data_IF_947370901692
#
_entry.id   IF_947370901692
#
_cell.length_a   1.000
_cell.length_b   1.000
_cell.length_c   1.000
_cell.angle_alpha   90.00
_cell.angle_beta   90.00
_cell.angle_gamma   90.00
#
_symmetry.space_group_name_H-M   'P 1'
#
loop_
_entity.id
_entity.type
_entity.pdbx_description
1 polymer ?
#
# COMPACT_ATOMS: atom_id res chain seq x y z
N UNK A 1 -20.05 37.10 -8.79
CA UNK A 1 -18.84 37.25 -8.31
C UNK A 1 -18.40 36.30 -7.37
N UNK A 2 -19.11 36.17 -6.49
CA UNK A 2 -19.37 35.22 -5.77
C UNK A 2 -18.62 33.61 -5.55
N UNK A 3 -19.22 33.18 -6.88
CA UNK A 3 -18.94 31.86 -7.31
C UNK A 3 -17.15 31.81 -7.89
N UNK A 4 -16.61 32.54 -7.67
CA UNK A 4 -14.89 32.72 -8.67
C UNK A 4 -14.36 32.37 -7.27
N UNK A 5 -14.75 33.48 -6.50
CA UNK A 5 -13.20 33.34 -4.76
C UNK A 5 -13.63 32.06 -4.46
N UNK A 6 -14.79 31.25 -3.97
CA UNK A 6 -14.39 29.73 -4.19
C UNK A 6 -13.53 29.18 -4.42
N UNK A 7 -14.06 28.58 -5.85
CA UNK A 7 -13.42 28.24 -6.61
C UNK A 7 -11.58 28.34 -6.51
N UNK A 8 -11.29 29.32 -6.43
CA UNK A 8 -9.96 29.78 -6.02
C UNK A 8 -9.25 28.86 -4.60
N UNK A 9 -10.23 29.51 -4.07
CA UNK A 9 -9.96 28.66 -2.01
C UNK A 9 -9.86 27.72 -2.38
N UNK A 10 -10.71 26.38 -2.88
CA UNK A 10 -11.13 25.28 -3.40
C UNK A 10 -9.89 24.99 -4.14
N UNK A 11 -9.09 25.44 -5.11
CA UNK A 11 -8.17 25.22 -5.36
C UNK A 11 -7.14 25.57 -4.92
N UNK A 12 -6.79 26.48 -4.14
CA UNK A 12 -5.90 26.39 -3.08
C UNK A 12 -5.57 25.54 -2.16
N UNK A 13 -6.58 25.71 -1.48
CA UNK A 13 -6.66 24.14 -0.41
C UNK A 13 -6.19 22.76 -1.14
N UNK A 14 -6.91 22.51 -2.36
CA UNK A 14 -6.33 21.14 -3.29
C UNK A 14 -4.64 21.39 -3.29
N UNK A 15 -4.36 22.50 -3.76
CA UNK A 15 -2.48 22.62 -4.06
C UNK A 15 -1.92 22.39 -2.92
N UNK A 16 -2.64 22.93 -1.74
CA UNK A 16 -1.89 22.96 -0.01
C UNK A 16 -1.79 21.37 0.49
N UNK A 17 -2.88 20.43 -0.09
CA UNK A 17 -2.96 19.15 0.12
C UNK A 17 -2.39 18.25 -1.06
N UNK A 18 -1.83 18.83 -1.94
CA UNK A 18 -1.37 18.42 -3.19
C UNK A 18 0.69 18.77 -2.90
N UNK A 19 0.66 19.44 -2.44
CA UNK A 19 2.24 19.64 -2.31
C UNK A 19 3.01 18.79 -1.13
N UNK A 20 3.41 18.06 -1.44
CA UNK A 20 4.06 16.51 -1.09
C UNK A 20 5.23 17.59 0.01
N UNK A 21 5.61 16.43 1.09
CA UNK A 21 6.63 17.29 1.86
C UNK A 21 7.79 16.54 0.83
N UNK A 22 8.16 17.63 0.04
CA UNK A 22 9.68 17.08 -0.75
C UNK A 22 10.67 17.14 0.22
N UNK A 23 11.38 15.64 0.97
CA UNK A 23 12.55 15.89 1.77
C UNK A 23 12.21 14.31 2.40
N UNK A 24 13.42 13.66 1.71
CA UNK A 24 13.94 12.33 1.95
C UNK A 24 13.47 11.12 1.51
N UNK A 25 14.21 10.57 0.07
CA UNK A 25 13.88 9.25 -0.16
C UNK A 25 14.95 8.49 0.10
N UNK A 26 15.74 7.94 1.06
CA UNK A 26 17.17 7.62 1.16
C UNK A 26 17.32 6.26 0.62
N UNK A 27 15.91 5.19 -0.19
CA UNK A 27 16.45 4.04 -0.69
C UNK A 27 15.72 3.72 -2.10
N UNK A 28 16.25 3.02 -2.66
CA UNK A 28 16.06 3.09 -3.99
C UNK A 28 15.11 1.73 -4.29
N UNK A 29 13.68 1.74 -4.46
CA UNK A 29 12.59 0.86 -4.45
C UNK A 29 13.07 -0.22 -5.76
N UNK A 30 13.07 -1.48 -5.17
CA UNK A 30 13.37 -2.50 -6.39
C UNK A 30 11.43 -3.06 -6.07
N UNK A 31 10.95 -3.14 -7.24
CA UNK A 31 9.92 -4.18 -6.98
C UNK A 31 10.28 -5.53 -7.81
N UNK A 32 9.91 -6.40 -6.92
CA UNK A 32 10.05 -7.61 -7.10
C UNK A 32 8.88 -8.22 -8.44
N UNK A 33 9.41 -8.93 -9.72
CA UNK A 33 8.69 -9.35 -10.60
C UNK A 33 8.90 -10.90 -11.08
N UNK A 34 8.08 -11.27 -10.86
CA UNK A 34 7.61 -12.69 -11.62
C UNK A 34 8.84 -13.61 -11.71
N UNK A 35 9.33 -13.96 -10.54
CA UNK A 35 10.51 -14.76 -10.59
C UNK A 35 10.98 -15.66 -9.40
N UNK A 36 9.49 -15.91 -8.52
CA UNK A 36 9.06 -16.75 -7.44
C UNK A 36 9.96 -18.39 -7.94
N UNK A 37 10.64 -18.54 -7.29
CA UNK A 37 11.34 -20.41 -7.12
C UNK A 37 10.17 -20.82 -6.28
N UNK A 38 9.64 -22.39 -6.89
CA UNK A 38 9.49 -22.96 -5.99
C UNK A 38 10.38 -23.88 -5.20
N UNK A 39 10.01 -24.25 -4.13
CA UNK A 39 10.82 -25.12 -3.01
C UNK A 39 11.54 -26.30 -3.53
N UNK A 40 11.62 -26.48 -4.93
CA UNK A 40 12.31 -27.80 -5.49
C UNK A 40 13.04 -26.96 -6.85
N UNK A 41 13.03 -26.16 -7.25
CA UNK A 41 13.87 -25.58 -7.93
C UNK A 41 15.06 -25.19 -7.73
N UNK A 42 15.96 -25.23 -9.07
CA UNK A 42 18.07 -24.80 -8.78
C UNK A 42 17.81 -23.44 -8.58
N UNK A 43 18.97 -23.27 -7.29
CA UNK A 43 18.97 -22.26 -7.09
C UNK A 43 19.43 -21.21 -8.02
N UNK A 44 20.11 -21.83 -9.45
CA UNK A 44 21.09 -20.74 -9.76
C UNK A 44 19.68 -19.83 -11.37
N UNK A 45 18.26 -20.73 -10.88
CA UNK A 45 17.55 -19.91 -11.84
C UNK A 45 16.44 -19.14 -11.55
N UNK A 46 16.52 -18.52 -10.52
CA UNK A 46 15.89 -17.78 -9.90
C UNK A 46 16.15 -16.63 -9.15
N UNK A 47 17.26 -16.01 -9.29
CA UNK A 47 18.01 -15.28 -8.38
C UNK A 47 17.81 -14.45 -9.37
N UNK A 48 17.71 -12.58 -8.26
CA UNK A 48 17.02 -11.46 -8.27
C UNK A 48 18.51 -10.75 -8.66
N UNK A 49 18.99 -9.89 -9.36
CA UNK A 49 20.22 -9.47 -9.03
C UNK A 49 19.87 -8.19 -8.90
N UNK A 50 20.51 -8.00 -7.45
CA UNK A 50 20.65 -6.36 -6.71
C UNK A 50 21.60 -5.82 -6.92
N UNK A 51 21.77 -4.04 -6.99
CA UNK A 51 22.61 -3.52 -7.12
C UNK A 51 23.77 -3.19 -6.17
N UNK A 52 24.80 -3.03 -5.96
CA UNK A 52 25.69 -2.72 -5.00
C UNK A 52 25.57 -2.14 -3.58
N UNK A 53 25.32 -2.42 -2.71
CA UNK A 53 24.50 -1.94 -1.28
C UNK A 53 25.57 -1.09 -0.85
N UNK A 54 26.56 -1.51 -0.70
CA UNK A 54 27.95 -0.49 -0.58
C UNK A 54 27.93 1.05 -1.13
N UNK A 55 27.21 1.03 -2.05
CA UNK A 55 26.94 2.58 -3.29
C UNK A 55 25.85 2.76 -2.93
N UNK A 56 24.59 2.56 -2.58
CA UNK A 56 23.50 2.74 -2.37
C UNK A 56 22.31 2.21 -1.72
N UNK A 57 22.15 2.36 -0.56
CA UNK A 57 20.79 1.53 -0.21
C UNK A 57 19.51 1.36 -0.55
N UNK A 58 18.98 0.04 -1.03
CA UNK A 58 18.23 -0.83 -1.96
C UNK A 58 17.00 -0.97 -0.52
N UNK A 59 16.08 -0.69 -1.25
CA UNK A 59 14.69 -1.48 -0.35
C UNK A 59 13.57 -2.06 -1.26
N UNK A 60 13.67 -3.50 -1.24
CA UNK A 60 13.21 -4.71 -2.03
C UNK A 60 11.94 -4.74 -1.33
N UNK A 61 10.53 -4.27 -2.61
CA UNK A 61 9.22 -4.48 -2.00
C UNK A 61 9.13 -6.32 -3.02
N UNK A 62 8.73 -6.98 -2.31
CA UNK A 62 8.51 -8.27 -2.38
C UNK A 62 7.13 -9.09 -1.90
N UNK A 63 6.66 -9.94 -2.71
CA UNK A 63 5.76 -10.99 -1.87
C UNK A 63 6.06 -12.22 -2.06
N UNK A 64 5.89 -12.95 -1.14
CA UNK A 64 5.69 -14.30 -1.29
C UNK A 64 3.89 -14.78 -1.33
N UNK A 65 3.86 -15.18 -2.80
CA UNK A 65 2.34 -15.50 -3.74
C UNK A 65 1.96 -16.65 -3.10
N UNK A 66 2.95 -17.62 -2.86
CA UNK A 66 3.03 -19.17 -2.67
C UNK A 66 2.95 -19.45 -1.68
N UNK A 67 2.60 -20.74 -0.75
CA UNK A 67 3.17 -21.34 0.41
C UNK A 67 4.42 -21.98 0.51
N UNK A 68 5.07 -22.39 -0.85
CA UNK A 68 6.46 -22.33 -1.15
C UNK A 68 7.44 -21.81 -2.01
N UNK A 69 6.87 -20.60 -1.80
CA UNK A 69 7.29 -19.51 -2.16
C UNK A 69 8.57 -19.28 -1.51
N UNK A 70 10.01 -18.79 -2.33
CA UNK A 70 11.69 -18.66 -2.28
C UNK A 70 11.56 -17.28 -3.17
N UNK A 71 12.19 -16.07 -2.69
CA UNK A 71 12.45 -15.00 -3.51
C UNK A 71 14.19 -14.70 -2.80
N UNK A 72 15.01 -15.44 -4.09
CA UNK A 72 16.04 -15.26 -3.79
C UNK A 72 16.80 -14.03 -4.56
N UNK A 73 17.92 -13.60 -3.66
CA UNK A 73 18.52 -12.29 -4.29
C UNK A 73 20.20 -12.28 -4.21
N UNK A 74 20.76 -11.83 -5.19
CA UNK A 74 22.06 -11.44 -5.56
C UNK A 74 22.50 -10.16 -5.49
N UNK A 75 23.39 -10.02 -4.74
CA UNK A 75 24.56 -8.50 -4.96
C UNK A 75 26.09 -8.88 -5.29
N UNK A 76 26.80 -7.93 -5.52
CA UNK A 76 28.29 -7.78 -5.23
C UNK A 76 29.15 -6.55 -5.01
N UNK A 77 29.83 -6.96 -3.75
CA UNK A 77 29.79 -5.65 -2.95
C UNK A 77 31.31 -4.90 -3.83
N UNK A 78 31.62 -3.80 -4.41
CA UNK A 78 32.65 -3.63 -4.46
C UNK A 78 33.42 -2.63 -3.17
N UNK A 79 33.17 -2.23 -2.45
CA UNK A 79 34.16 -2.40 -0.62
C UNK A 79 33.58 -3.18 0.08
N UNK A 80 34.76 -3.62 1.04
CA UNK A 80 34.84 -4.29 2.05
C UNK A 80 34.08 -3.26 3.21
N UNK A 81 33.38 -4.18 4.09
CA UNK A 81 33.01 -3.61 5.46
C UNK A 81 31.63 -3.97 6.17
N UNK A 82 31.10 -2.70 6.86
CA UNK A 82 29.74 -3.78 7.36
C UNK A 82 28.52 -2.86 6.58
N UNK A 83 27.48 -3.83 6.29
CA UNK A 83 25.95 -3.56 5.74
C UNK A 83 25.15 -3.77 6.30
N UNK A 84 23.93 -2.77 7.15
CA UNK A 84 23.02 -3.44 7.70
C UNK A 84 21.98 -4.06 6.60
N UNK A 85 21.28 -5.32 7.18
CA UNK A 85 20.11 -6.08 6.30
C UNK A 85 18.63 -6.14 7.42
N UNK A 86 17.82 -5.56 7.01
CA UNK A 86 16.47 -5.69 7.63
C UNK A 86 15.68 -6.44 6.40
N UNK A 87 14.47 -7.22 7.01
CA UNK A 87 13.26 -7.65 7.13
C UNK A 87 12.31 -7.45 7.70
N UNK A 88 11.22 -6.75 6.82
CA UNK A 88 10.07 -6.00 7.42
C UNK A 88 8.85 -6.52 7.09
N UNK A 89 7.85 -6.63 7.53
CA UNK A 89 6.43 -6.91 7.11
C UNK A 89 5.58 -5.63 7.73
N UNK A 90 4.71 -5.22 6.61
CA UNK A 90 3.42 -4.31 6.81
C UNK A 90 2.66 -5.01 8.04
N UNK A 91 2.21 -4.25 8.67
CA UNK A 91 1.17 -4.96 9.95
C UNK A 91 -0.45 -4.32 9.36
N UNK A 92 -0.51 -5.13 8.62
CA UNK A 92 -1.57 -5.65 7.91
C UNK A 92 -2.48 -6.82 8.48
N UNK A 93 -3.87 -7.18 7.93
CA UNK A 93 -4.76 -8.27 8.40
C UNK A 93 -4.73 -9.04 7.86
N UNK A 94 -3.84 -9.13 6.72
CA UNK A 94 -3.40 -10.02 6.26
C UNK A 94 -2.02 -10.40 5.64
N UNK A 95 -1.14 -9.81 6.59
CA UNK A 95 0.16 -10.43 6.87
C UNK A 95 0.27 -10.92 8.03
N UNK A 96 -1.05 -11.01 9.10
CA UNK A 96 -1.39 -11.25 10.44
C UNK A 96 -0.29 -13.08 10.90
N UNK A 97 -0.25 -14.07 10.04
CA UNK A 97 0.25 -15.07 10.00
C UNK A 97 1.55 -14.76 9.48
N UNK A 98 1.85 -14.18 8.90
CA UNK A 98 3.12 -14.04 7.92
C UNK A 98 4.17 -14.07 8.66
N UNK A 99 4.70 -14.58 8.52
CA UNK A 99 6.42 -15.05 9.89
C UNK A 99 7.54 -15.35 8.76
N UNK A 100 8.05 -14.54 7.89
CA UNK A 100 9.30 -14.49 6.69
C UNK A 100 9.84 -14.60 7.90
N UNK A 101 11.33 -15.54 7.23
CA UNK A 101 12.64 -15.57 7.82
C UNK A 101 13.84 -15.16 6.66
N UNK A 102 15.07 -14.24 6.88
CA UNK A 102 15.86 -13.91 6.10
C UNK A 102 17.13 -15.12 6.20
N UNK A 103 17.66 -15.66 5.20
CA UNK A 103 18.72 -15.89 5.48
C UNK A 103 19.73 -15.56 4.33
N UNK A 104 21.35 -15.31 4.80
CA UNK A 104 22.46 -14.65 4.23
C UNK A 104 23.15 -16.06 3.84
N UNK A 105 23.49 -16.23 2.64
CA UNK A 105 24.49 -17.10 2.09
C UNK A 105 25.94 -16.73 1.38
N UNK A 106 26.51 -16.95 1.99
CA UNK A 106 28.04 -16.20 1.65
C UNK A 106 29.46 -17.84 1.73
N UNK A 107 30.48 -17.54 0.86
CA UNK A 107 31.01 -18.74 1.40
C UNK A 107 32.09 -18.33 2.09
N UNK A 108 32.55 -19.51 2.75
CA UNK A 108 33.35 -20.01 3.98
C UNK A 108 33.02 -19.57 5.47
N UNK A 109 31.47 -19.50 5.58
CA UNK A 109 30.84 -19.16 7.27
C UNK A 109 30.88 -20.72 7.57
N UNK A 110 31.30 -20.98 8.88
CA UNK A 110 31.00 -22.22 9.00
C UNK A 110 29.45 -22.68 9.56
N UNK A 111 29.42 -23.37 9.27
CA UNK A 111 27.88 -23.86 8.82
C UNK A 111 27.00 -23.87 10.61
N UNK A 112 26.45 -23.16 10.43
CA UNK A 112 24.91 -22.97 11.93
C UNK A 112 24.42 -24.10 12.32
N UNK A 113 24.47 -25.01 11.24
CA UNK A 113 24.23 -25.89 11.40
C UNK A 113 22.43 -26.01 10.97
N UNK A 114 22.30 -25.41 9.98
CA UNK A 114 20.88 -25.09 9.14
C UNK A 114 20.82 -26.18 8.32
N UNK A 115 19.70 -27.20 8.97
CA UNK A 115 20.14 -28.51 7.88
C UNK A 115 18.86 -28.62 7.06
N UNK A 116 17.86 -27.27 7.19
CA UNK A 116 16.67 -27.25 6.47
C UNK A 116 16.28 -26.30 5.70
N UNK A 117 16.86 -26.01 4.92
CA UNK A 117 16.80 -24.64 3.79
C UNK A 117 15.80 -25.26 2.69
N UNK A 118 15.38 -24.25 2.32
CA UNK A 118 13.74 -24.16 1.34
C UNK A 118 14.53 -24.46 0.13
N UNK A 119 15.64 -24.55 -0.15
CA UNK A 119 16.18 -24.90 -0.97
C UNK A 119 17.81 -25.63 -1.42
N UNK A 120 18.24 -25.94 -1.99
CA UNK A 120 19.77 -26.47 -2.72
C UNK A 120 19.99 -25.06 -2.59
N UNK A 121 21.70 -24.93 -1.82
CA UNK A 121 22.39 -23.99 -1.59
C UNK A 121 23.92 -24.70 -2.38
N UNK A 122 24.65 -24.37 -3.15
CA UNK A 122 25.90 -24.63 -3.82
C UNK A 122 26.72 -24.87 -2.52
N UNK A 123 27.58 -26.15 -2.97
CA UNK A 123 28.16 -26.91 -1.79
C UNK A 123 29.32 -25.97 -0.89
N UNK A 124 30.00 -24.34 -1.97
CA UNK A 124 31.01 -23.68 -1.71
C UNK A 124 30.22 -22.69 -0.49
N UNK A 125 28.71 -22.38 -0.41
CA UNK A 125 27.78 -21.40 -0.29
C UNK A 125 27.24 -22.30 1.68
N UNK A 126 27.49 -21.37 2.84
CA UNK A 126 26.51 -21.49 3.87
C UNK A 126 25.78 -20.42 3.86
N UNK A 127 24.67 -20.87 4.82
CA UNK A 127 23.38 -20.25 4.83
C UNK A 127 23.92 -19.79 6.64
N UNK A 128 23.54 -18.77 6.26
CA UNK A 128 23.27 -18.07 8.16
C UNK A 128 21.58 -17.06 7.98
N UNK A 129 21.26 -17.83 9.11
CA UNK A 129 20.07 -17.07 9.31
C UNK A 129 19.99 -15.81 10.08
N UNK A 130 19.48 -14.65 9.88
CA UNK A 130 19.31 -13.49 10.30
C UNK A 130 18.09 -13.77 11.76
N UNK A 131 18.89 -13.21 13.02
CA UNK A 131 17.90 -13.09 14.16
C UNK A 131 16.57 -12.40 14.02
N UNK A 132 15.57 -12.99 14.29
CA UNK A 132 14.23 -12.55 14.61
C UNK A 132 14.04 -12.52 15.92
N UNK A 133 14.19 -11.25 16.67
CA UNK A 133 13.60 -10.94 18.06
C UNK A 133 12.31 -11.24 18.35
N UNK A 134 11.78 -11.66 19.21
CA UNK A 134 10.47 -11.84 19.55
C UNK A 134 9.99 -10.81 21.00
N UNK A 135 9.41 -10.34 20.86
CA UNK A 135 8.05 -10.08 20.28
C UNK A 135 8.68 -8.65 19.36
N UNK A 136 7.68 -8.48 18.14
CA UNK A 136 8.47 -7.94 16.97
C UNK A 136 8.22 -6.63 17.57
N UNK A 137 9.05 -5.60 17.15
CA UNK A 137 9.36 -3.92 17.24
C UNK A 137 8.24 -3.76 16.28
N UNK A 138 6.96 -2.72 16.31
CA UNK A 138 6.85 -1.94 15.15
C UNK A 138 7.38 -0.54 15.35
N UNK A 139 8.00 -0.31 13.31
CA UNK A 139 8.06 1.23 13.14
C UNK A 139 7.32 1.82 12.58
N UNK A 140 7.23 2.95 12.32
CA UNK A 140 6.47 3.97 11.16
C UNK A 140 7.70 4.37 10.22
N UNK A 141 7.44 4.06 9.17
CA UNK A 141 7.85 4.33 7.89
C UNK A 141 6.80 5.16 7.03
N UNK A 142 7.84 6.55 7.26
CA UNK A 142 7.28 7.97 6.76
C UNK A 142 7.06 8.06 5.35
N UNK A 143 7.50 6.91 4.37
CA UNK A 143 7.88 7.59 2.74
C UNK A 143 6.69 6.81 2.63
N UNK A 144 6.43 5.19 3.05
CA UNK A 144 5.37 4.62 2.55
C UNK A 144 4.16 5.40 3.58
N UNK A 145 4.34 5.37 4.25
CA UNK A 145 3.20 5.91 5.53
C UNK A 145 2.46 4.72 6.27
N UNK A 146 3.66 3.46 6.70
CA UNK A 146 3.04 2.61 6.84
C UNK A 146 3.67 2.11 8.06
N UNK A 147 3.06 0.82 8.78
CA UNK A 147 3.48 0.78 10.01
C UNK A 147 4.37 -0.66 9.91
N UNK A 148 5.08 -1.10 9.93
CA UNK A 148 5.69 -2.46 9.46
C UNK A 148 6.54 -3.01 10.83
N UNK A 149 6.48 -4.22 11.12
CA UNK A 149 7.17 -5.09 11.63
C UNK A 149 8.59 -5.47 11.47
N UNK A 150 9.70 -5.26 12.55
CA UNK A 150 11.14 -5.84 12.05
C UNK A 150 11.10 -7.05 12.67
N UNK A 151 11.13 -7.88 11.43
CA UNK A 151 10.99 -8.97 11.63
C UNK A 151 12.47 -9.86 11.78
N UNK A 152 13.28 -9.05 11.01
CA UNK A 152 14.53 -9.65 11.26
C UNK A 152 16.06 -8.24 10.97
N UNK A 153 16.79 -8.27 11.79
CA UNK A 153 17.38 -7.01 11.45
C UNK A 153 18.94 -7.46 11.62
N UNK A 154 20.25 -7.26 11.11
CA UNK A 154 21.69 -7.76 11.22
C UNK A 154 22.44 -6.50 10.63
N UNK A 155 23.72 -6.70 11.25
CA UNK A 155 24.75 -6.50 10.20
C UNK A 155 25.71 -6.95 9.64
N UNK A 156 25.93 -7.51 8.40
CA UNK A 156 26.76 -8.36 8.23
C UNK A 156 28.37 -7.90 7.39
N UNK A 157 29.47 -8.31 7.39
CA UNK A 157 30.35 -8.31 7.20
C UNK A 157 30.59 -8.50 5.80
N UNK A 158 30.99 -8.05 4.69
CA UNK A 158 31.46 -7.96 3.20
C UNK A 158 32.92 -8.09 3.06
N UNK A 159 33.13 -8.58 2.13
CA UNK A 159 34.66 -8.28 1.12
C UNK A 159 34.17 -7.80 -0.08
N UNK A 160 35.26 -7.00 -0.55
CA UNK A 160 35.41 -6.06 -1.86
C UNK A 160 35.50 -7.72 -3.08
N UNK A 161 34.38 -7.66 -4.27
CA UNK A 161 34.61 -8.34 -5.40
C UNK A 161 34.01 -9.76 -4.91
N UNK A 162 33.02 -10.25 -3.69
CA UNK A 162 32.55 -11.18 -3.09
C UNK A 162 30.80 -11.32 -3.43
N UNK A 163 30.81 -12.37 -4.10
CA UNK A 163 29.12 -12.27 -3.90
C UNK A 163 27.93 -12.95 -3.17
N UNK A 164 27.41 -12.37 -2.45
CA UNK A 164 26.58 -12.33 -1.13
C UNK A 164 24.92 -12.94 -2.20
N UNK A 165 24.37 -13.70 -1.28
CA UNK A 165 22.86 -14.57 -1.53
C UNK A 165 22.30 -14.29 -0.45
N UNK A 166 20.38 -13.72 -0.77
CA UNK A 166 19.68 -13.44 0.21
C UNK A 166 18.40 -14.22 -0.03
N UNK A 167 17.94 -14.91 0.49
CA UNK A 167 17.15 -15.54 1.06
C UNK A 167 15.64 -15.42 2.06
N UNK A 168 14.63 -14.92 1.10
CA UNK A 168 13.01 -14.76 1.97
C UNK A 168 12.45 -15.87 1.54
N UNK A 169 11.78 -16.21 2.86
CA UNK A 169 10.79 -17.72 3.13
C UNK A 169 9.91 -17.60 4.10
N UNK A 170 9.04 -18.26 3.75
CA UNK A 170 7.76 -18.46 4.55
C UNK A 170 7.93 -19.71 5.78
N UNK A 171 8.69 -19.95 6.22
CA UNK A 171 8.64 -21.20 7.06
C UNK A 171 7.28 -22.35 7.83
N UNK A 172 5.84 -21.29 7.87
CA UNK A 172 4.53 -21.37 8.25
C UNK A 172 4.02 -21.93 6.73
N UNK A 173 4.48 -21.56 5.83
CA UNK A 173 3.67 -21.57 4.34
C UNK A 173 2.88 -20.77 4.23
N UNK A 174 2.67 -19.12 4.68
CA UNK A 174 2.25 -18.33 4.39
C UNK A 174 2.50 -17.22 3.64
N UNK A 175 1.40 -16.84 2.90
CA UNK A 175 2.14 -15.84 1.75
C UNK A 175 1.86 -14.37 2.95
N UNK A 176 2.84 -13.15 2.33
CA UNK A 176 2.39 -12.20 2.58
C UNK A 176 3.42 -10.96 2.02
N UNK A 177 3.31 -9.77 1.69
CA UNK A 177 4.18 -8.78 1.56
C UNK A 177 5.31 -8.65 2.43
N UNK A 178 6.32 -8.82 1.96
CA UNK A 178 7.66 -8.12 2.83
C UNK A 178 8.27 -6.63 2.41
N UNK A 179 8.98 -5.72 3.10
CA UNK A 179 10.17 -5.17 2.77
C UNK A 179 11.55 -5.36 2.97
N UNK A 180 12.76 -5.92 2.40
CA UNK A 180 14.21 -5.88 2.35
C UNK A 180 14.63 -4.89 2.11
N UNK A 181 15.34 -4.28 3.00
CA UNK A 181 16.42 -3.42 3.38
C UNK A 181 17.68 -3.68 3.15
N UNK A 182 18.74 -3.88 2.41
CA UNK A 182 19.87 -3.95 2.40
C UNK A 182 20.86 -2.56 1.84
N UNK A 183 21.63 -2.06 2.71
CA UNK A 183 22.61 -0.84 2.78
C UNK A 183 22.58 0.35 3.87
N UNK A 184 23.56 1.15 3.95
CA UNK A 184 23.06 1.98 5.11
C UNK A 184 23.86 3.38 4.41
N UNK A 185 24.08 3.44 2.83
CA UNK A 185 24.69 4.36 2.00
C UNK A 185 23.22 5.21 1.22
N UNK A 186 22.86 6.39 1.66
CA UNK A 186 21.81 7.35 1.37
C UNK A 186 22.69 7.89 -0.56
N UNK A 187 22.18 7.33 -1.24
CA UNK A 187 22.81 8.05 -2.82
C UNK A 187 21.06 7.70 -3.35
N UNK A 188 21.17 9.59 -3.50
CA UNK A 188 20.30 9.96 -4.54
C UNK A 188 20.18 10.56 -5.81
N UNK A 189 21.55 10.00 -6.76
CA UNK A 189 21.91 10.25 -8.03
C UNK A 189 20.82 10.10 -8.70
N UNK A 190 20.57 8.20 -8.58
CA UNK A 190 19.79 8.05 -9.58
C UNK A 190 18.32 7.99 -9.67
N UNK A 191 17.65 8.70 -8.80
CA UNK A 191 15.98 8.47 -8.16
C UNK A 191 15.44 9.75 -9.04
N UNK A 192 14.17 9.83 -9.74
CA UNK A 192 13.60 10.77 -9.75
C UNK A 192 12.00 10.54 -9.15
N UNK A 193 11.94 11.65 -8.48
CA UNK A 193 10.55 11.57 -7.53
C UNK A 193 9.30 11.10 -8.32
N UNK A 194 9.19 11.09 -9.57
CA UNK A 194 8.14 10.64 -10.31
C UNK A 194 8.53 8.81 -9.93
N UNK A 195 9.72 8.44 -10.13
CA UNK A 195 9.92 7.07 -9.69
C UNK A 195 9.85 6.66 -8.73
N UNK A 196 9.57 7.02 -7.46
CA UNK A 196 9.54 6.98 -6.18
C UNK A 196 7.98 7.23 -6.14
N UNK A 197 7.35 8.04 -6.56
CA UNK A 197 5.87 7.93 -6.17
C UNK A 197 5.25 6.79 -7.27
N UNK A 198 5.50 6.58 -8.48
CA UNK A 198 5.02 5.71 -9.03
C UNK A 198 5.46 4.04 -8.25
N UNK A 199 6.61 3.71 -7.63
CA UNK A 199 7.17 2.95 -7.14
C UNK A 199 5.72 2.54 -5.47
N UNK A 200 5.74 4.01 -4.84
CA UNK A 200 4.63 3.68 -3.81
C UNK A 200 3.29 3.54 -4.10
N UNK A 201 2.89 3.95 -5.50
CA UNK A 201 2.00 3.84 -5.95
C UNK A 201 1.76 2.36 -6.36
N UNK A 202 2.55 1.65 -6.67
CA UNK A 202 2.17 0.30 -7.67
C UNK A 202 2.22 -0.46 -6.09
N UNK A 203 3.03 -0.48 -4.88
CA UNK A 203 3.11 -1.13 -4.14
C UNK A 203 1.93 -0.64 -3.29
N UNK A 204 1.22 0.23 -3.14
CA UNK A 204 0.04 0.82 -2.15
C UNK A 204 -1.25 -0.25 -3.28
N UNK A 205 -1.05 -0.11 -4.36
CA UNK A 205 -2.15 -0.46 -5.00
C UNK A 205 -2.08 -2.23 -5.20
N UNK A 206 -1.23 -2.54 -4.81
CA UNK A 206 -0.96 -3.90 -4.85
C UNK A 206 -0.01 -4.47 -6.07
N UNK A 207 0.02 -3.72 -6.93
CA UNK A 207 0.53 -4.12 -8.71
C UNK A 207 2.07 -4.62 -8.72
N UNK A 208 2.84 -4.59 -7.34
CA UNK A 208 3.41 -5.67 -7.09
C UNK A 208 3.40 -7.15 -7.42
N UNK A 209 4.01 -7.47 -8.52
CA UNK A 209 3.96 -8.88 -8.86
C UNK A 209 2.70 -9.82 -9.70
N UNK A 210 2.16 -8.94 -10.32
CA UNK A 210 1.18 -9.18 -11.52
C UNK A 210 0.09 -9.72 -11.16
N UNK A 211 0.14 -9.07 -9.83
CA UNK A 211 -1.28 -8.86 -9.04
C UNK A 211 -2.83 -8.89 -10.11
N UNK A 212 -2.94 -9.73 -10.58
CA UNK A 212 -4.62 -9.70 -11.30
C UNK A 212 -5.49 -8.33 -10.35
N UNK A 213 -5.51 -7.01 -11.09
CA UNK A 213 -6.13 -6.05 -10.01
C UNK A 213 -7.49 -6.73 -9.82
N UNK A 214 -7.86 -6.90 -8.29
CA UNK A 214 -9.06 -7.59 -8.40
C UNK A 214 -10.54 -7.13 -9.06
N UNK A 215 -10.77 -8.12 -10.46
CA UNK A 215 -11.96 -7.17 -10.78
C UNK A 215 -13.19 -6.54 -10.63
N UNK A 216 -13.30 -7.35 -9.35
CA UNK A 216 -14.02 -6.43 -7.82
C UNK A 216 -13.56 -5.33 -7.42
N UNK A 217 -12.53 -4.84 -7.81
CA UNK A 217 -12.27 -3.55 -7.09
C UNK A 217 -12.12 -2.76 -8.08
N UNK A 218 -11.86 -3.01 -9.90
CA UNK A 218 -12.28 -2.19 -10.53
C UNK A 218 -14.08 -1.94 -10.89
N UNK A 219 -14.40 -2.48 -10.31
CA UNK A 219 -15.95 -2.61 -10.34
C UNK A 219 -16.73 -2.14 -9.55
N UNK A 220 -16.15 -1.94 -8.66
CA UNK A 220 -16.40 -1.38 -6.97
C UNK A 220 -15.75 0.55 -7.31
N UNK A 221 -14.71 0.78 -8.06
CA UNK A 221 -14.28 2.03 -8.59
C UNK A 221 -14.73 2.59 -9.06
N UNK A 222 -15.47 1.81 -9.98
CA UNK A 222 -15.94 2.15 -11.27
C UNK A 222 -18.10 2.99 -10.70
N UNK A 223 -18.29 1.70 -10.17
CA UNK A 223 -19.81 1.92 -9.26
C UNK A 223 -19.69 3.17 -8.46
N UNK A 224 -18.63 3.69 -7.95
CA UNK A 224 -18.61 4.48 -6.78
C UNK A 224 -18.13 6.00 -7.18
N UNK A 225 -17.10 6.04 -8.53
CA UNK A 225 -17.29 7.04 -9.08
C UNK A 225 -18.63 7.53 -10.27
N UNK A 226 -18.96 6.55 -10.71
CA UNK A 226 -20.45 6.89 -11.39
C UNK A 226 -21.39 6.98 -10.37
N UNK A 227 -21.98 6.39 -9.22
CA UNK A 227 -22.92 6.74 -8.73
C UNK A 227 -22.51 8.02 -7.99
N UNK A 228 -21.07 8.94 -7.66
CA UNK A 228 -21.00 10.02 -7.34
C UNK A 228 -21.24 11.10 -8.53
N UNK A 229 -21.30 10.85 -9.57
CA UNK A 229 -21.72 11.22 -11.15
C UNK A 229 -22.64 11.33 -11.31
N UNK A 230 -23.70 10.40 -10.92
CA UNK A 230 -24.87 10.32 -11.20
C UNK A 230 -25.55 11.55 -10.27
N UNK A 231 -25.23 11.41 -8.88
CA UNK A 231 -25.41 12.30 -7.93
C UNK A 231 -25.57 13.36 -8.26
N UNK A 232 -24.53 14.40 -8.51
CA UNK A 232 -23.76 15.39 -9.06
C UNK A 232 -24.22 15.92 -9.59
N UNK A 233 -24.62 14.98 -11.02
CA UNK A 233 -25.37 15.53 -11.95
C UNK A 233 -26.91 16.22 -11.31
N UNK A 234 -27.49 15.28 -10.78
CA UNK A 234 -28.72 15.44 -10.40
C UNK A 234 -29.00 16.67 -9.37
N UNK A 235 -27.86 16.85 -8.55
CA UNK A 235 -27.45 18.16 -7.99
C UNK A 235 -27.93 19.12 -8.58
N UNK A 236 -27.67 19.28 -9.75
CA UNK A 236 -27.16 20.77 -10.63
C UNK A 236 -28.13 20.64 -11.83
N UNK A 237 -29.23 19.74 -12.54
CA UNK A 237 -30.03 19.93 -13.08
C UNK A 237 -31.44 19.52 -12.30
N UNK A 238 -31.96 20.75 -12.17
CA UNK A 238 -33.13 21.01 -11.52
C UNK A 238 -34.41 20.64 -12.44
N UNK A 239 -34.27 20.12 -13.32
CA UNK A 239 -35.84 18.86 -14.46
C UNK A 239 -35.36 17.27 -13.84
N UNK A 240 -33.75 16.91 -13.40
CA UNK A 240 -33.87 15.55 -13.35
C UNK A 240 -34.76 15.37 -11.74
N UNK A 241 -35.59 14.40 -11.71
CA UNK A 241 -36.29 14.19 -10.83
C UNK A 241 -35.13 13.33 -9.03
N UNK A 242 -35.75 13.36 -8.47
CA UNK A 242 -35.09 12.96 -6.86
C UNK A 242 -34.59 11.53 -6.90
N UNK A 243 -35.08 10.76 -7.52
CA UNK A 243 -35.01 9.09 -7.89
C UNK A 243 -33.35 9.31 -8.56
N UNK A 244 -32.70 10.09 -9.58
CA UNK A 244 -31.44 10.04 -9.47
C UNK A 244 -30.52 10.19 -8.39
N UNK A 245 -30.70 10.96 -7.77
CA UNK A 245 -29.37 11.50 -6.57
C UNK A 245 -29.63 10.05 -5.57
N UNK A 246 -30.51 9.05 -5.19
CA UNK A 246 -30.94 8.22 -4.68
C UNK A 246 -30.01 6.87 -5.43
N UNK A 247 -30.15 6.91 -6.46
CA UNK A 247 -29.73 5.75 -7.79
C UNK A 247 -28.11 6.40 -7.48
N UNK A 248 -27.43 7.14 -7.75
CA UNK A 248 -26.51 7.90 -7.54
C UNK A 248 -25.65 7.47 -6.12
N UNK A 249 -26.20 7.71 -5.22
CA UNK A 249 -25.95 7.35 -3.90
C UNK A 249 -25.80 5.83 -3.40
N UNK A 250 -27.33 4.73 -3.89
CA UNK A 250 -26.94 3.64 -3.56
C UNK A 250 -26.05 2.93 -4.46
N UNK A 251 -25.55 3.56 -5.72
CA UNK A 251 -24.14 2.75 -6.61
C UNK A 251 -23.44 2.98 -5.47
N UNK A 252 -22.91 4.65 -4.92
CA UNK A 252 -21.82 5.14 -5.05
C UNK A 252 -21.43 4.14 -3.29
N UNK A 253 -22.16 3.53 -2.57
CA UNK A 253 -22.37 2.87 -1.32
C UNK A 253 -22.19 1.33 -1.58
N UNK A 254 -22.87 0.85 -2.60
CA UNK A 254 -22.32 -0.32 -3.46
C UNK A 254 -20.83 0.03 -3.80
N UNK A 255 -20.58 0.34 -4.49
CA UNK A 255 -18.46 0.58 -5.00
C UNK A 255 -18.15 0.40 -3.62
N UNK A 256 -18.38 1.69 -2.28
CA UNK A 256 -17.76 1.45 -1.65
C UNK A 256 -18.10 0.36 -0.49
N UNK A 257 -18.90 -0.62 -0.39
CA UNK A 257 -18.27 -1.74 0.17
C UNK A 257 -17.82 -3.12 -0.35
N UNK A 258 -18.09 -3.01 -1.83
CA UNK A 258 -16.89 -3.59 -2.97
C UNK A 258 -15.92 -3.69 -2.34
N UNK A 259 -15.37 -2.42 -2.83
CA UNK A 259 -13.89 -1.94 -2.31
C UNK A 259 -13.31 -2.15 -0.57
N UNK A 260 -14.12 -1.95 0.19
CA UNK A 260 -13.82 -2.15 1.86
C UNK A 260 -13.96 -3.76 2.56
N UNK A 261 -14.58 -4.51 1.63
CA UNK A 261 -14.50 -6.00 1.57
C UNK A 261 -13.29 -6.38 2.66
N UNK A 262 -12.50 -6.40 1.78
CA UNK A 262 -11.07 -6.80 1.90
C UNK A 262 -10.49 -6.41 3.09
N UNK A 263 -10.77 -5.15 4.01
CA UNK A 263 -9.76 -4.14 4.72
C UNK A 263 -9.87 -4.94 6.15
N UNK A 264 -10.61 -5.84 6.48
CA UNK A 264 -11.10 -6.41 7.73
C UNK A 264 -11.32 -5.01 8.51
N UNK A 265 -11.52 -3.58 8.32
CA UNK A 265 -11.94 -2.47 9.26
C UNK A 265 -13.22 -2.36 9.74
N UNK A 266 -13.60 -3.02 10.05
CA UNK A 266 -15.30 -3.15 10.62
C UNK A 266 -15.27 -2.02 11.12
N UNK A 267 -14.59 -1.41 11.81
CA UNK A 267 -15.02 0.40 12.22
C UNK A 267 -15.07 1.43 10.98
N UNK A 268 -14.45 1.61 10.10
CA UNK A 268 -14.59 2.29 9.17
C UNK A 268 -15.78 2.02 8.03
N UNK A 269 -16.29 0.77 7.85
CA UNK A 269 -17.18 0.30 6.66
C UNK A 269 -18.69 0.63 7.60
N UNK A 270 -18.12 0.41 8.97
CA UNK A 270 -19.80 0.87 10.04
C UNK A 270 -19.55 2.09 9.77
N UNK A 271 -18.90 2.86 10.62
CA UNK A 271 -18.70 4.04 10.06
C UNK A 271 -19.34 5.04 8.89
N UNK A 272 -18.96 4.45 7.94
CA UNK A 272 -19.78 4.91 6.76
C UNK A 272 -20.75 4.60 6.48
N UNK A 273 -21.54 3.60 6.81
CA UNK A 273 -22.67 3.16 7.01
C UNK A 273 -23.55 4.22 7.87
N UNK A 274 -22.91 4.22 8.94
CA UNK A 274 -24.07 5.27 10.12
C UNK A 274 -24.05 6.65 9.05
N UNK A 275 -22.97 7.52 8.24
CA UNK A 275 -22.97 8.42 7.90
C UNK A 275 -23.71 8.66 6.79
N UNK A 276 -23.93 7.47 6.03
CA UNK A 276 -24.72 7.07 4.83
C UNK A 276 -26.18 7.46 5.57
N UNK A 277 -26.54 6.89 6.98
CA UNK A 277 -27.73 6.52 7.04
C UNK A 277 -28.52 7.56 7.95
N UNK A 278 -27.75 8.36 8.65
CA UNK A 278 -27.65 9.97 8.60
C UNK A 278 -28.35 10.84 8.01
N UNK A 279 -27.20 10.97 6.83
CA UNK A 279 -27.57 11.95 5.30
C UNK A 279 -28.57 11.39 4.65
N UNK A 280 -29.31 10.31 4.83
CA UNK A 280 -30.28 9.61 4.42
C UNK A 280 -31.29 9.82 4.99
N UNK A 281 -31.50 9.68 6.57
CA UNK A 281 -32.22 10.67 7.41
C UNK A 281 -32.57 12.00 7.52
N UNK A 282 -31.60 12.84 7.11
CA UNK A 282 -31.32 13.95 6.97
C UNK A 282 -32.29 14.83 5.90
N UNK A 283 -31.93 14.31 4.37
CA UNK A 283 -32.40 15.02 3.44
C UNK A 283 -33.97 13.86 3.52
N UNK A 284 -34.51 12.77 4.14
CA UNK A 284 -35.64 12.17 4.02
C UNK A 284 -36.35 13.41 4.88
N UNK A 285 -35.93 13.63 6.49
CA UNK A 285 -36.47 14.52 6.97
C UNK A 285 -37.04 16.05 6.41
N UNK A 286 -35.98 16.34 5.82
CA UNK A 286 -36.02 17.84 5.26
C UNK A 286 -37.01 17.88 3.80
N UNK A 287 -36.91 16.80 2.68
CA UNK A 287 -37.73 16.69 2.01
C UNK A 287 -39.44 16.98 2.14
N UNK A 288 -39.80 16.13 3.42
CA UNK A 288 -40.77 15.74 4.14
C UNK A 288 -41.69 16.99 4.48
N UNK A 289 -40.71 18.00 5.51
CA UNK A 289 -40.70 18.95 5.55
C UNK A 289 -42.25 19.93 5.57
N UNK A 290 -43.60 20.37 5.70
CA UNK A 290 -44.09 21.29 5.22
C UNK A 290 -43.79 22.38 4.91
N UNK A 291 -43.53 22.89 3.46
CA UNK A 291 -43.20 24.01 2.40
C UNK A 291 -43.91 25.09 3.53
N UNK A 292 -43.64 26.28 4.20
CA UNK A 292 -43.97 27.45 3.81
C UNK A 292 -44.39 28.10 2.20
N UNK A 293 -45.02 28.85 1.57
CA UNK A 293 -45.14 29.49 0.30
C UNK A 293 -43.67 30.33 0.04
N UNK A 294 -43.36 31.27 1.00
CA UNK A 294 -43.00 32.34 0.81
C UNK A 294 -41.36 32.27 1.19
N UNK A 295 -40.59 31.24 1.63
CA UNK A 295 -39.66 30.98 1.77
C UNK A 295 -38.65 30.02 1.16
N UNK A 296 -39.24 30.14 0.07
CA UNK A 296 -38.40 29.07 -1.22
C UNK A 296 -37.24 28.81 -1.63
N UNK A 297 -36.51 30.03 -1.09
CA UNK A 297 -34.87 30.32 -1.80
C UNK A 297 -33.67 29.58 -0.56
N UNK A 298 -34.24 29.52 0.69
CA UNK A 298 -33.47 28.84 1.67
C UNK A 298 -33.28 27.46 2.01
N UNK A 299 -34.57 27.08 2.13
CA UNK A 299 -34.27 25.44 2.28
C UNK A 299 -33.64 24.83 1.16
N UNK A 300 -33.90 25.28 -0.23
CA UNK A 300 -32.51 24.49 -1.19
C UNK A 300 -31.55 24.68 -1.23
N UNK A 301 -31.22 25.94 -0.70
CA UNK A 301 -29.77 25.91 -0.74
C UNK A 301 -28.85 25.09 0.78
N UNK A 302 -29.33 25.36 1.55
CA UNK A 302 -29.22 24.11 3.05
C UNK A 302 -29.29 22.82 2.24
N UNK A 303 -30.12 22.16 1.88
CA UNK A 303 -30.44 20.69 1.35
C UNK A 303 -28.96 20.66 0.03
N UNK A 304 -28.73 21.53 -0.85
CA UNK A 304 -27.81 21.16 -1.85
C UNK A 304 -26.19 21.51 -0.69
N UNK A 305 -26.30 22.48 0.45
CA UNK A 305 -25.14 22.26 1.02
C UNK A 305 -24.85 21.02 1.60
N UNK A 306 -25.53 20.56 2.45
CA UNK A 306 -25.53 19.48 2.72
C UNK A 306 -25.20 18.27 2.49
N UNK A 307 -25.68 17.97 0.98
CA UNK A 307 -25.63 16.68 -0.07
C UNK A 307 -24.21 17.13 -0.38
N UNK A 308 -23.68 18.62 -0.71
CA UNK A 308 -22.71 18.82 -1.07
C UNK A 308 -21.40 18.46 0.07
N UNK A 309 -21.58 18.14 1.18
CA UNK A 309 -20.57 18.08 2.47
C UNK A 309 -20.83 16.84 2.42
N UNK A 310 -21.92 16.05 2.32
CA UNK A 310 -22.15 14.59 2.16
C UNK A 310 -20.77 13.94 1.40
N UNK A 311 -20.97 14.53 0.13
CA UNK A 311 -19.78 13.96 -1.22
C UNK A 311 -18.67 14.22 -0.74
N UNK A 312 -18.20 15.45 -0.21
CA UNK A 312 -16.97 15.30 -0.02
C UNK A 312 -16.69 14.75 1.40
N UNK A 313 -17.23 13.99 2.40
CA UNK A 313 -16.83 13.18 3.42
C UNK A 313 -16.42 12.01 2.47
N UNK A 314 -17.75 11.40 1.62
CA UNK A 314 -17.83 10.28 0.61
C UNK A 314 -16.03 10.19 0.48
N UNK A 315 -15.57 10.96 -0.65
CA UNK A 315 -14.39 11.14 -1.46
C UNK A 315 -13.46 11.70 -0.19
N UNK A 316 -13.84 12.19 0.67
CA UNK A 316 -12.14 12.06 1.26
C UNK A 316 -11.94 10.92 1.99
N UNK A 317 -12.96 9.89 2.50
CA UNK A 317 -13.22 8.64 3.32
C UNK A 317 -12.33 7.39 2.09
N UNK A 318 -12.82 7.68 1.07
CA UNK A 318 -12.10 6.51 -0.31
C UNK A 318 -10.69 7.21 -0.61
N UNK A 319 -9.98 8.39 -0.20
CA UNK A 319 -9.19 8.77 -0.58
C UNK A 319 -7.65 8.35 0.72
N UNK A 320 -8.84 8.22 2.19
CA UNK A 320 -8.47 7.56 3.02
C UNK A 320 -8.19 5.95 3.50
N UNK A 321 -9.21 5.37 2.26
CA UNK A 321 -9.03 3.86 2.30
C UNK A 321 -7.88 3.67 1.02
N UNK A 322 -7.59 4.40 0.11
CA UNK A 322 -6.59 4.07 -0.94
C UNK A 322 -5.36 4.67 0.02
N UNK A 323 -5.48 5.54 0.84
CA UNK A 323 -3.99 5.41 1.71
C UNK A 323 -3.48 4.70 2.78
N UNK A 324 -4.65 4.03 3.21
CA UNK A 324 -4.31 3.62 4.90
C UNK A 324 -4.28 1.91 5.28
N UNK A 325 -5.93 1.79 4.06
CA UNK A 325 -6.29 0.73 4.06
C UNK A 325 -5.89 -0.74 3.02
N UNK A 326 -4.83 -0.38 2.19
CA UNK A 326 -3.66 -1.23 0.97
C UNK A 326 -2.63 -0.33 0.96
#
# INVERSE_FOLDING_TARGET
MFKTKWFWVLFAWLLVLIVPTLTASAHQPILERDRALNENEQFELGVYPLKDPTTASLAVYGRLSSPTEVDNYSFTVSKSGTIPMQLLVPVRFSNQAFEPELFVLKPGIPSQGISNLPVEIPPEYQAQKLSSPRPWQVFFEPFSFERLYRVAEAKIEVNAGETYYLMVYSPNHCQGDYTLGVGSVENFSDITLIDTMKSVAQMKLGLVDAQDIPWMDINGLFLFWFGITVSLIALICTTIRNYMLWIGFCLALLGAVILYRATGTNGVATFQLFLAIIVLGCNTAISRAPRKPDSLTSGHLFTKIIAIVAWIVIALLLIWYVLISR
#
